data_IF_559666887771
#
_entry.id   IF_559666887771
#
_cell.length_a   1.000
_cell.length_b   1.000
_cell.length_c   1.000
_cell.angle_alpha   90.00
_cell.angle_beta   90.00
_cell.angle_gamma   90.00
#
_symmetry.space_group_name_H-M   'P 1'
#
loop_
_entity.id
_entity.type
_entity.pdbx_description
1 polymer ?
#
# COMPACT_ATOMS: atom_id res chain seq x y z
N UNK A 1 8.32 21.52 10.60
CA UNK A 1 8.65 20.55 9.49
C UNK A 1 8.62 18.81 9.41
N UNK A 2 7.81 17.79 8.65
CA UNK A 2 8.15 16.76 8.94
C UNK A 2 9.43 15.89 9.32
N UNK A 3 9.78 15.39 10.33
CA UNK A 3 11.23 14.56 10.48
C UNK A 3 10.84 12.93 10.44
N UNK A 4 9.61 12.49 9.50
CA UNK A 4 9.44 11.03 9.42
C UNK A 4 8.59 11.09 8.84
N UNK A 5 8.65 10.65 7.21
CA UNK A 5 8.08 9.75 6.34
C UNK A 5 7.57 8.45 6.46
N UNK A 6 6.13 8.15 6.26
CA UNK A 6 5.79 7.03 6.18
C UNK A 6 5.20 6.91 4.52
N UNK A 7 5.93 6.08 4.01
CA UNK A 7 5.08 5.43 3.10
C UNK A 7 4.52 4.73 2.37
N UNK A 8 3.52 4.36 1.77
CA UNK A 8 2.51 3.41 1.19
C UNK A 8 4.14 2.37 0.35
N UNK A 9 3.93 1.14 -0.22
CA UNK A 9 4.78 0.69 -0.96
C UNK A 9 4.10 0.52 -2.76
N UNK A 10 3.06 -0.27 -2.63
CA UNK A 10 2.18 -0.26 -4.14
C UNK A 10 1.76 1.30 -4.85
N UNK A 11 1.88 1.65 -5.98
CA UNK A 11 1.96 2.84 -6.62
C UNK A 11 2.89 4.31 -5.84
N UNK A 12 3.44 4.07 -4.74
CA UNK A 12 4.53 5.06 -4.34
C UNK A 12 5.86 4.84 -4.45
N UNK A 13 6.43 3.66 -4.23
CA UNK A 13 7.64 3.46 -4.26
C UNK A 13 7.98 1.98 -5.18
N UNK A 14 6.92 1.49 -5.42
CA UNK A 14 7.11 0.35 -6.72
C UNK A 14 5.70 0.67 -7.50
N UNK A 15 5.95 0.50 -8.86
CA UNK A 15 4.63 0.93 -9.55
C UNK A 15 4.06 -0.88 -9.79
N UNK A 16 3.60 -1.59 -9.32
CA UNK A 16 3.11 -2.49 -8.85
C UNK A 16 1.28 -2.26 -8.49
N UNK A 17 0.55 -1.68 -9.04
CA UNK A 17 -0.64 -1.41 -8.82
C UNK A 17 -1.25 -2.31 -9.84
N UNK A 18 -1.03 -2.24 -11.01
CA UNK A 18 -1.74 -3.16 -12.20
C UNK A 18 -0.95 -4.30 -12.14
N UNK A 19 -0.07 -4.72 -11.58
CA UNK A 19 0.41 -6.43 -11.04
C UNK A 19 -0.34 -6.85 -10.10
N UNK A 20 -1.00 -6.10 -9.10
CA UNK A 20 -1.62 -6.75 -7.93
C UNK A 20 -2.89 -7.01 -8.65
N UNK A 21 -3.56 -5.75 -8.82
CA UNK A 21 -4.51 -6.32 -9.80
C UNK A 21 -4.94 -7.24 -10.68
N UNK A 22 -4.07 -7.44 -11.31
CA UNK A 22 -3.61 -8.78 -12.35
C UNK A 22 -3.42 -10.03 -11.88
N UNK A 23 -3.32 -10.36 -10.29
CA UNK A 23 -3.17 -10.89 -9.66
C UNK A 23 -4.65 -11.83 -9.24
N UNK A 24 -5.20 -11.21 -8.52
CA UNK A 24 -6.65 -11.23 -8.30
C UNK A 24 -7.27 -11.71 -9.75
N UNK A 25 -7.37 -11.10 -10.64
CA UNK A 25 -7.73 -11.89 -12.33
C UNK A 25 -7.21 -13.26 -12.27
N UNK A 26 -6.04 -13.62 -12.30
CA UNK A 26 -5.28 -14.76 -12.22
C UNK A 26 -5.67 -15.65 -11.50
N UNK A 27 -6.04 -15.29 -10.42
CA UNK A 27 -6.30 -15.75 -8.83
C UNK A 27 -8.16 -16.86 -9.37
N UNK A 28 -8.71 -15.99 -9.79
CA UNK A 28 -9.86 -16.30 -10.01
C UNK A 28 -10.59 -16.46 -11.75
N UNK A 29 -9.67 -16.16 -12.99
CA UNK A 29 -10.24 -16.14 -14.38
C UNK A 29 -10.48 -17.56 -14.72
N UNK A 30 -9.84 -18.60 -14.57
CA UNK A 30 -10.38 -19.94 -14.78
C UNK A 30 -11.85 -20.66 -13.48
N UNK A 31 -11.71 -20.44 -12.67
CA UNK A 31 -12.81 -20.81 -11.59
C UNK A 31 -14.02 -20.12 -11.95
N UNK A 32 -13.85 -18.85 -12.30
CA UNK A 32 -15.36 -17.77 -12.37
C UNK A 32 -15.26 -16.95 -13.46
N UNK A 33 -15.37 -17.27 -14.72
CA UNK A 33 -14.62 -16.41 -15.51
C UNK A 33 -15.74 -15.40 -15.53
N UNK A 34 -17.09 -15.81 -15.31
CA UNK A 34 -17.95 -14.69 -15.58
C UNK A 34 -17.79 -13.68 -14.59
N UNK A 35 -17.60 -13.95 -13.37
CA UNK A 35 -17.52 -12.63 -12.88
C UNK A 35 -16.12 -12.24 -12.76
N UNK A 36 -15.47 -12.10 -13.50
CA UNK A 36 -14.10 -11.02 -13.57
C UNK A 36 -14.26 -9.51 -14.06
N UNK A 37 -15.34 -9.62 -14.75
CA UNK A 37 -15.49 -7.91 -15.40
C UNK A 37 -16.13 -7.10 -13.79
N UNK A 38 -17.20 -7.85 -13.43
CA UNK A 38 -17.73 -7.14 -11.97
C UNK A 38 -16.65 -6.77 -11.59
N UNK A 39 -15.36 -8.29 -11.14
CA UNK A 39 -14.50 -8.20 -9.73
C UNK A 39 -13.08 -6.84 -10.10
N UNK A 40 -13.06 -6.62 -11.00
CA UNK A 40 -11.82 -6.01 -11.94
C UNK A 40 -12.50 -4.18 -11.78
N UNK A 41 -13.85 -3.75 -11.73
CA UNK A 41 -14.33 -3.07 -11.27
C UNK A 41 -14.23 -2.05 -10.11
N UNK A 42 -14.39 -3.82 -9.27
CA UNK A 42 -14.35 -3.13 -7.75
C UNK A 42 -12.64 -3.13 -7.74
N UNK A 43 -11.83 -3.94 -7.67
CA UNK A 43 -10.13 -3.76 -7.61
C UNK A 43 -9.87 -2.41 -7.98
N UNK A 44 -10.38 -1.99 -9.18
CA UNK A 44 -9.66 -0.45 -9.31
C UNK A 44 -10.16 0.60 -8.61
N UNK A 45 -11.52 0.22 -8.19
CA UNK A 45 -12.03 1.40 -6.87
C UNK A 45 -11.63 0.87 -5.78
N UNK A 46 -10.63 0.49 -5.41
CA UNK A 46 -10.55 -0.21 -4.28
C UNK A 46 -9.03 -0.57 -4.10
N UNK A 47 -8.23 -0.47 -4.74
CA UNK A 47 -6.57 -0.56 -4.78
C UNK A 47 -6.27 -0.57 -3.53
N UNK A 48 -6.35 0.42 -2.54
CA UNK A 48 -5.65 0.35 -1.25
C UNK A 48 -5.89 -0.56 -0.23
N UNK A 49 -7.34 -1.25 -0.35
CA UNK A 49 -7.45 -2.51 0.44
C UNK A 49 -6.83 -3.72 0.73
N UNK A 50 -6.68 -4.17 1.75
CA UNK A 50 -6.05 -5.57 2.13
C UNK A 50 -5.93 -6.76 0.79
N UNK A 51 -5.78 -7.48 0.46
CA UNK A 51 -6.07 -8.64 -0.07
C UNK A 51 -7.27 -9.77 0.45
N UNK A 52 -7.20 -9.28 1.66
CA UNK A 52 -8.42 -10.11 2.86
C UNK A 52 -9.71 -9.44 2.47
N UNK A 53 -9.49 -8.68 2.28
CA UNK A 53 -11.05 -7.62 2.31
C UNK A 53 -11.61 -8.04 0.76
N UNK A 54 -10.59 -7.96 -0.11
CA UNK A 54 -10.74 -7.95 -1.58
C UNK A 54 -11.05 -9.63 -1.97
N UNK A 55 -10.74 -10.23 -1.40
CA UNK A 55 -11.02 -12.14 -1.41
C UNK A 55 -12.77 -11.76 -0.91
N UNK A 56 -12.67 -11.80 0.38
CA UNK A 56 -13.89 -11.71 1.23
C UNK A 56 -15.33 -11.52 0.26
N UNK A 57 -15.07 -9.76 -0.14
CA UNK A 57 -15.63 -8.69 -1.17
C UNK A 57 -16.56 -10.28 -2.45
N UNK A 58 -15.44 -10.19 -2.63
CA UNK A 58 -15.52 -11.44 -4.15
C UNK A 58 -16.24 -12.85 -3.95
N UNK A 59 -16.29 -13.40 -2.89
CA UNK A 59 -17.48 -14.32 -2.15
C UNK A 59 -18.85 -13.95 -1.78
N UNK A 60 -18.78 -12.81 -1.06
CA UNK A 60 -19.78 -12.69 -0.79
C UNK A 60 -20.57 -11.89 -1.34
N UNK A 61 -20.03 -11.10 -2.24
CA UNK A 61 -20.55 -9.53 -2.83
C UNK A 61 -21.15 -9.85 -4.55
N UNK A 62 -19.97 -10.68 -4.71
CA UNK A 62 -19.65 -11.50 -6.65
C UNK A 62 -20.60 -12.82 -6.47
N UNK A 63 -19.64 -13.90 -5.46
CA UNK A 63 -20.31 -14.87 -5.95
C UNK A 63 -21.23 -15.13 -5.01
N UNK A 64 -21.72 -14.44 -3.89
CA UNK A 64 -23.08 -14.55 -3.44
C UNK A 64 -22.67 -16.19 -2.08
N UNK A 65 -21.82 -15.91 -1.81
CA UNK A 65 -21.38 -16.98 -1.03
C UNK A 65 -20.84 -16.83 0.64
N UNK A 66 -21.20 -17.24 1.37
CA UNK A 66 -20.04 -16.90 2.88
C UNK A 66 -19.20 -18.22 2.35
N UNK A 67 -18.06 -16.95 2.29
CA UNK A 67 -16.55 -18.25 2.92
C UNK A 67 -16.47 -18.86 3.70
N UNK A 68 -16.06 -19.87 3.95
CA UNK A 68 -15.25 -20.50 5.07
C UNK A 68 -13.43 -19.69 4.98
N UNK A 69 -12.88 -19.78 6.40
CA UNK A 69 -11.57 -18.88 7.00
C UNK A 69 -10.90 -20.06 5.68
N UNK A 70 -10.82 -21.15 5.71
CA UNK A 70 -9.51 -22.16 4.94
C UNK A 70 -9.44 -21.25 3.34
N UNK A 71 -11.20 -21.24 3.27
CA UNK A 71 -11.08 -20.75 2.12
C UNK A 71 -9.91 -19.35 1.42
N UNK A 72 -10.52 -18.64 2.49
CA UNK A 72 -10.00 -17.00 2.20
C UNK A 72 -8.64 -17.39 2.69
N UNK A 73 -8.13 -17.78 3.30
CA UNK A 73 -6.92 -18.09 4.16
C UNK A 73 -6.03 -19.05 2.72
N UNK A 74 -6.06 -19.83 2.03
CA UNK A 74 -6.14 -20.39 1.08
C UNK A 74 -5.48 -19.82 -0.08
N UNK A 75 -6.78 -19.13 -0.61
CA UNK A 75 -6.91 -17.84 -1.97
C UNK A 75 -5.88 -16.75 -1.11
N UNK A 76 -5.41 -16.59 0.01
CA UNK A 76 -4.80 -14.98 0.39
C UNK A 76 -2.82 -15.52 -0.06
N UNK A 77 -3.02 -16.95 0.16
CA UNK A 77 -1.73 -17.48 0.12
C UNK A 77 -1.55 -18.21 -1.38
N UNK A 78 -1.99 -18.50 -2.44
CA UNK A 78 -2.30 -18.84 -3.33
C UNK A 78 -2.24 -17.30 -4.68
N UNK A 79 -2.75 -16.23 -3.83
CA UNK A 79 -2.19 -14.42 -4.24
C UNK A 79 -0.83 -14.23 -4.22
N UNK A 80 -0.44 -14.65 -3.02
CA UNK A 80 1.29 -14.31 -2.78
C UNK A 80 1.68 -14.94 -3.95
N UNK A 81 1.43 -16.48 -4.32
CA UNK A 81 2.44 -17.07 -4.81
C UNK A 81 2.32 -16.55 -6.18
N UNK A 82 1.44 -16.35 -6.78
CA UNK A 82 1.02 -15.80 -7.93
C UNK A 82 1.70 -14.33 -8.34
N UNK A 83 1.70 -13.09 -7.41
CA UNK A 83 2.49 -11.92 -7.14
C UNK A 83 3.50 -11.79 -6.66
N UNK A 84 4.31 -12.55 -5.91
CA UNK A 84 5.64 -11.65 -5.50
C UNK A 84 6.70 -11.60 -6.29
N UNK A 85 6.48 -12.86 -7.25
CA UNK A 85 7.97 -12.64 -8.43
C UNK A 85 7.88 -11.66 -9.36
N UNK A 86 6.24 -11.24 -9.56
CA UNK A 86 5.98 -10.15 -10.57
C UNK A 86 6.10 -8.86 -9.49
N UNK A 87 5.90 -8.85 -8.59
CA UNK A 87 6.00 -7.27 -7.38
C UNK A 87 7.58 -6.92 -7.23
N UNK A 88 8.34 -8.21 -7.11
CA UNK A 88 9.77 -7.87 -7.05
C UNK A 88 10.10 -7.32 -8.38
N UNK A 89 10.28 -7.88 -9.47
CA UNK A 89 10.20 -7.39 -10.92
C UNK A 89 9.77 -6.13 -11.31
N UNK A 90 8.41 -5.42 -10.88
CA UNK A 90 8.23 -4.65 -11.20
C UNK A 90 8.65 -2.96 -11.00
N UNK A 91 8.97 -2.37 -11.70
CA UNK A 91 9.67 -0.87 -11.80
C UNK A 91 9.60 -0.17 -10.52
N UNK A 92 10.83 0.32 -10.01
CA UNK A 92 10.55 1.23 -8.75
C UNK A 92 9.28 3.00 -9.92
N UNK A 93 8.94 3.56 -8.65
CA UNK A 93 8.37 5.02 -8.90
C UNK A 93 9.12 5.64 -9.23
N UNK A 94 9.52 6.47 -10.64
CA UNK A 94 10.27 6.86 -10.97
C UNK A 94 10.95 8.52 -9.60
N UNK A 95 12.06 8.45 -9.42
CA UNK A 95 12.76 8.94 -8.49
C UNK A 95 12.69 8.54 -7.01
N UNK A 96 11.94 7.71 -6.88
CA UNK A 96 11.80 7.49 -5.52
C UNK A 96 12.77 6.78 -4.71
N UNK A 97 13.45 6.08 -5.30
CA UNK A 97 14.78 5.18 -4.17
C UNK A 97 15.29 6.22 -4.60
N UNK A 98 16.01 7.51 -5.21
CA UNK A 98 16.85 8.75 -5.39
C UNK A 98 16.68 9.42 -4.35
N UNK A 99 15.06 9.80 -4.13
CA UNK A 99 14.89 10.98 -3.17
C UNK A 99 14.77 10.41 -1.83
N UNK A 100 14.71 9.07 -1.57
CA UNK A 100 14.99 8.07 -0.06
C UNK A 100 16.54 8.11 0.01
N UNK A 101 17.42 7.91 -0.96
CA UNK A 101 18.59 8.24 -0.65
C UNK A 101 19.52 9.30 -0.57
N UNK A 102 19.07 10.40 -1.16
CA UNK A 102 19.56 11.77 -1.09
C UNK A 102 19.12 12.58 0.33
N UNK A 103 17.78 12.00 1.06
CA UNK A 103 17.57 12.35 2.04
C UNK A 103 17.19 11.75 3.12
N UNK A 104 17.93 10.42 3.16
CA UNK A 104 17.98 9.60 3.96
C UNK A 104 18.82 9.95 5.60
N UNK A 105 19.61 11.34 5.57
CA UNK A 105 20.40 11.85 6.78
C UNK A 105 19.27 12.93 6.91
N UNK A 106 18.45 13.19 6.43
CA UNK A 106 16.93 14.22 6.96
C UNK A 106 15.78 13.94 7.49
N UNK A 107 15.34 12.86 7.26
CA UNK A 107 14.13 12.00 7.06
C UNK A 107 14.59 10.74 8.19
N UNK A 108 14.04 10.01 8.90
CA UNK A 108 13.23 9.01 9.43
C UNK A 108 12.03 7.93 8.43
N UNK A 109 12.43 7.31 7.80
CA UNK A 109 11.90 6.16 6.69
C UNK A 109 11.35 5.46 7.20
N UNK A 110 9.19 5.27 7.20
CA UNK A 110 9.24 3.77 7.73
C UNK A 110 8.02 3.61 6.53
N UNK A 111 7.37 2.45 6.58
CA UNK A 111 6.61 1.79 5.38
C UNK A 111 5.66 0.99 6.05
N UNK A 112 4.38 1.45 5.42
CA UNK A 112 3.11 0.89 6.35
C UNK A 112 2.58 0.53 5.02
N UNK A 113 1.47 -0.70 4.32
CA UNK A 113 0.99 -0.97 3.14
C UNK A 113 -0.02 -2.15 3.64
N UNK A 114 -1.01 -2.01 2.80
CA UNK A 114 -2.32 -3.11 2.97
C UNK A 114 -1.67 -4.43 2.38
N UNK A 115 -0.27 -4.33 1.98
CA UNK A 115 0.33 -5.91 1.52
C UNK A 115 0.24 -6.73 2.40
N UNK A 116 0.50 -7.83 2.67
CA UNK A 116 0.67 -9.40 3.46
C UNK A 116 2.32 -8.56 3.96
N UNK A 117 2.18 -8.63 5.28
CA UNK A 117 3.40 -8.53 6.57
C UNK A 117 4.71 -9.26 5.93
N UNK A 118 4.29 -10.62 5.58
CA UNK A 118 5.60 -11.38 5.43
C UNK A 118 6.43 -11.20 4.03
N UNK A 119 5.20 -11.03 2.95
CA UNK A 119 5.36 -11.14 1.10
C UNK A 119 5.89 -9.19 1.52
N UNK A 120 5.83 -8.37 2.19
CA UNK A 120 5.97 -6.85 2.21
C UNK A 120 8.02 -7.12 2.50
N UNK A 121 7.67 -7.82 3.29
CA UNK A 121 8.90 -7.88 3.83
C UNK A 121 10.20 -8.68 3.13
N UNK A 122 9.94 -9.69 2.71
CA UNK A 122 10.89 -10.62 1.62
C UNK A 122 10.86 -9.82 0.10
N UNK A 123 10.26 -8.81 -0.24
CA UNK A 123 9.86 -8.00 -1.38
C UNK A 123 10.69 -7.15 -1.16
N UNK A 124 10.41 -6.25 0.07
CA UNK A 124 11.78 -4.67 0.41
C UNK A 124 13.19 -5.60 0.50
N UNK A 125 13.60 -6.98 1.07
CA UNK A 125 14.39 -7.70 0.95
C UNK A 125 15.12 -8.09 -0.30
N UNK A 126 14.62 -8.37 -0.79
CA UNK A 126 15.13 -9.17 -2.36
C UNK A 126 14.67 -7.67 -3.15
N UNK A 127 14.33 -6.82 -2.99
CA UNK A 127 15.25 -5.41 -3.57
C UNK A 127 15.91 -4.61 -3.20
N UNK A 128 16.53 -5.01 -1.86
CA UNK A 128 17.94 -4.02 -1.51
C UNK A 128 17.17 -2.75 -0.81
N UNK A 129 16.21 -2.78 -0.33
CA UNK A 129 15.57 -1.47 0.15
C UNK A 129 14.99 -1.52 1.43
N UNK A 130 14.75 -2.47 2.59
CA UNK A 130 14.72 -2.79 3.41
C UNK A 130 15.23 -2.02 4.25
N UNK A 131 16.68 -1.51 4.34
CA UNK A 131 17.87 -1.01 4.87
C UNK A 131 16.98 0.42 5.37
N UNK A 132 16.34 1.25 4.24
CA UNK A 132 16.11 2.48 4.18
C UNK A 132 15.05 2.83 5.38
N UNK A 133 14.51 1.20 5.53
CA UNK A 133 13.34 1.77 6.80
C UNK A 133 13.31 1.06 7.66
N UNK A 134 13.30 2.38 9.08
CA UNK A 134 13.31 1.91 10.51
C UNK A 134 11.71 0.76 10.52
N UNK A 135 10.78 1.27 10.08
CA UNK A 135 9.58 -0.35 10.31
C UNK A 135 9.12 -0.82 8.99
N UNK A 136 8.79 -2.00 8.65
CA UNK A 136 8.31 -2.24 7.34
C UNK A 136 6.85 -2.86 7.98
N UNK A 137 5.40 -2.34 7.97
CA UNK A 137 3.95 -2.77 8.14
C UNK A 137 3.42 -3.08 7.35
N UNK A 138 2.63 -4.52 7.24
CA UNK A 138 2.21 -5.14 6.86
C UNK A 138 0.84 -5.54 7.26
N UNK A 139 -0.47 -5.76 6.10
CA UNK A 139 -1.91 -6.41 6.56
C UNK A 139 -1.50 -7.88 7.46
N UNK A 140 -1.82 -8.63 8.13
CA UNK A 140 -3.78 -8.16 8.24
C UNK A 140 -4.18 -7.06 9.20
N UNK A 141 -2.98 -6.47 10.08
CA UNK A 141 -2.93 -5.45 10.97
C UNK A 141 -3.60 -4.14 9.62
N UNK A 142 -4.85 -3.39 10.17
CA UNK A 142 -5.01 -2.20 9.42
C UNK A 142 -4.35 -0.93 9.38
N UNK A 143 -4.22 -0.54 7.91
CA UNK A 143 -3.12 1.05 7.92
C UNK A 143 -3.13 1.60 9.40
N UNK A 144 -4.47 2.24 9.83
CA UNK A 144 -4.17 2.95 10.81
C UNK A 144 -3.75 2.29 11.75
N UNK A 145 -4.42 1.32 12.04
CA UNK A 145 -3.33 0.34 13.60
C UNK A 145 -1.73 0.04 13.40
N UNK A 146 -1.80 -0.08 12.34
CA UNK A 146 -0.16 0.18 11.89
C UNK A 146 0.79 1.53 12.54
N UNK A 147 0.36 2.47 11.91
CA UNK A 147 0.46 3.68 12.33
C UNK A 147 0.17 4.16 13.48
N UNK A 148 -0.78 4.21 14.28
CA UNK A 148 -0.69 3.74 15.73
C UNK A 148 -0.15 3.21 16.56
N UNK A 149 0.38 2.05 15.82
CA UNK A 149 1.70 1.52 16.76
C UNK A 149 3.09 1.73 16.32
N UNK A 150 3.14 2.53 15.18
CA UNK A 150 4.36 2.91 14.95
C UNK A 150 4.51 4.15 15.79
N UNK A 151 3.37 5.08 15.63
CA UNK A 151 3.61 6.41 16.38
C UNK A 151 4.05 6.33 18.19
N UNK A 152 3.75 4.95 18.92
CA UNK A 152 3.76 4.37 19.96
C UNK A 152 5.10 4.05 20.44
N UNK A 153 5.42 3.03 19.42
CA UNK A 153 6.53 2.23 19.55
C UNK A 153 8.44 3.10 19.21
N UNK A 154 7.64 4.40 18.69
CA UNK A 154 8.73 5.35 18.58
C UNK A 154 8.82 6.66 19.69
N UNK A 155 7.81 6.54 19.91
CA UNK A 155 7.25 7.72 20.99
C UNK A 155 7.13 9.02 19.82
N UNK A 156 6.76 9.16 18.86
CA UNK A 156 6.91 9.77 17.95
C UNK A 156 5.68 11.23 17.95
N UNK A 157 6.06 12.13 17.42
CA UNK A 157 5.06 13.23 17.87
C UNK A 157 4.17 13.72 16.65
N UNK A 158 3.04 13.36 16.30
CA UNK A 158 2.20 13.34 15.32
C UNK A 158 2.41 14.84 14.15
N UNK A 159 2.48 15.75 15.04
CA UNK A 159 2.89 17.05 13.84
C UNK A 159 4.28 16.72 13.17
N UNK A 160 5.43 15.78 13.45
CA UNK A 160 6.74 15.79 12.79
C UNK A 160 6.38 14.20 11.75
N UNK A 161 5.09 13.74 11.76
CA UNK A 161 4.72 12.86 10.75
C UNK A 161 4.05 13.19 9.68
N UNK A 162 4.90 12.68 8.60
CA UNK A 162 3.96 12.90 7.37
C UNK A 162 3.32 11.47 6.47
N UNK A 163 2.43 10.55 6.30
CA UNK A 163 2.41 9.91 5.18
C UNK A 163 2.11 10.17 3.81
N UNK A 164 3.08 9.85 3.28
CA UNK A 164 2.46 9.81 1.51
C UNK A 164 2.06 8.19 0.96
N UNK A 165 1.02 8.73 0.29
CA UNK A 165 0.36 7.43 -0.18
C UNK A 165 -0.75 7.84 -1.70
N UNK A 166 -0.86 6.65 -2.26
CA UNK A 166 -1.88 7.01 -3.48
C UNK A 166 -3.16 6.82 -3.87
N UNK A 167 -3.66 6.55 -2.69
CA UNK A 167 -5.35 6.09 -2.48
C UNK A 167 -5.98 6.44 -1.29
N UNK A 168 -7.60 6.98 -1.57
CA UNK A 168 -8.36 7.55 -0.17
C UNK A 168 -8.35 6.65 0.84
N UNK A 169 -7.56 5.44 1.14
CA UNK A 169 -7.60 4.83 2.22
C UNK A 169 -6.40 4.84 2.72
N UNK A 170 -5.35 5.32 2.30
CA UNK A 170 -4.14 6.06 3.08
C UNK A 170 -4.42 7.18 3.72
N UNK A 171 -5.39 7.86 2.69
CA UNK A 171 -5.85 9.21 2.92
C UNK A 171 -6.15 9.21 4.54
N UNK A 172 -7.56 8.71 4.53
CA UNK A 172 -8.21 8.09 5.38
C UNK A 172 -7.63 7.67 7.09
N UNK A 173 -6.67 7.12 6.52
CA UNK A 173 -5.91 5.73 7.49
C UNK A 173 -4.77 7.10 7.80
N UNK A 174 -4.03 7.53 7.95
CA UNK A 174 -3.55 8.93 7.67
C UNK A 174 -4.20 10.04 8.66
N UNK A 175 -5.54 10.69 8.24
CA UNK A 175 -6.48 11.85 8.81
C UNK A 175 -6.31 11.02 10.35
N UNK A 176 -7.62 9.69 10.40
CA UNK A 176 -7.88 8.81 11.43
C UNK A 176 -6.67 8.68 12.25
N UNK A 177 -5.20 8.76 12.17
CA UNK A 177 -4.33 8.49 13.39
C UNK A 177 -3.54 10.02 13.46
N UNK A 178 -4.48 11.25 13.41
CA UNK A 178 -4.01 12.50 13.53
C UNK A 178 -2.67 13.15 13.07
N UNK A 179 -2.35 12.40 11.71
CA UNK A 179 -1.13 12.53 10.96
C UNK A 179 -1.31 13.32 9.88
N UNK A 180 -0.10 14.19 9.11
CA UNK A 180 0.11 15.07 8.36
C UNK A 180 -0.27 13.92 6.53
N UNK A 181 -0.64 14.27 5.62
CA UNK A 181 -1.35 13.25 4.67
C UNK A 181 -0.61 13.99 3.61
N UNK A 182 0.10 13.56 2.50
CA UNK A 182 0.50 13.93 0.81
C UNK A 182 -0.22 13.08 0.18
N UNK A 183 -1.13 13.05 -1.15
CA UNK A 183 -1.26 12.36 -1.93
C UNK A 183 -0.61 12.09 -3.30
N UNK A 184 -0.45 11.07 -3.26
CA UNK A 184 0.97 10.71 -4.30
C UNK A 184 0.22 9.89 -5.72
N UNK A 185 -0.08 11.14 -6.77
CA UNK A 185 -0.88 10.75 -8.47
C UNK A 185 -1.97 12.29 -8.23
N UNK A 186 -3.19 11.49 -8.93
CA UNK A 186 -4.43 12.26 -9.12
C UNK A 186 -4.92 12.51 -7.98
N UNK A 187 -5.41 14.46 -8.03
CA UNK A 187 -6.28 14.98 -7.17
C UNK A 187 -7.71 14.15 -7.07
N UNK A 188 -8.06 13.43 -7.75
CA UNK A 188 -9.80 13.05 -7.74
C UNK A 188 -9.30 11.72 -7.21
N UNK A 189 -8.24 11.00 -6.83
CA UNK A 189 -8.41 9.96 -5.67
C UNK A 189 -8.42 10.15 -4.11
N UNK A 190 -8.16 11.91 -4.10
CA UNK A 190 -8.51 12.00 -2.69
C UNK A 190 -9.89 13.42 -2.34
N UNK A 191 -10.15 12.85 -1.14
CA UNK A 191 -11.39 13.68 -0.93
C UNK A 191 -11.03 14.88 0.31
N UNK A 192 -10.20 14.99 1.12
CA UNK A 192 -9.74 15.64 2.08
C UNK A 192 -8.75 16.35 1.90
N UNK A 193 -7.52 15.92 1.40
CA UNK A 193 -6.25 16.66 0.84
C UNK A 193 -6.04 17.67 0.37
N UNK A 194 -5.51 18.50 -0.21
CA UNK A 194 -5.42 19.54 -0.55
C UNK A 194 -3.71 19.49 -1.10
N UNK A 195 -2.65 19.01 -0.84
CA UNK A 195 -1.38 18.37 -0.43
C UNK A 195 -1.47 17.30 -1.43
N UNK A 196 -1.26 17.27 -2.99
CA UNK A 196 -1.26 16.30 -3.78
C UNK A 196 0.29 16.66 -4.82
N UNK A 197 0.60 15.15 -5.14
CA UNK A 197 2.09 15.46 -6.04
C UNK A 197 1.87 14.23 -7.09
N UNK A 198 2.46 14.54 -7.77
CA UNK A 198 2.97 13.43 -8.94
C UNK A 198 4.38 12.93 -9.40
N UNK A 199 5.31 13.72 -8.90
CA UNK A 199 6.43 13.07 -8.84
C UNK A 199 7.45 13.17 -7.85
N UNK A 200 8.49 12.58 -7.11
CA UNK A 200 9.19 12.65 -6.38
C UNK A 200 10.26 14.28 -5.95
N UNK A 201 10.01 14.88 -7.41
CA UNK A 201 10.45 16.14 -7.02
C UNK A 201 9.56 17.53 -6.54
N UNK A 202 8.38 17.30 -6.94
CA UNK A 202 7.35 17.90 -6.23
C UNK A 202 7.21 17.47 -4.59
N UNK A 203 7.43 16.53 -4.18
CA UNK A 203 6.90 15.85 -2.92
C UNK A 203 8.31 16.68 -2.18
N UNK A 204 9.42 16.85 -3.23
CA UNK A 204 10.71 17.43 -2.72
C UNK A 204 10.39 19.00 -1.94
N UNK A 205 9.83 19.75 -3.24
CA UNK A 205 9.34 21.06 -2.39
C UNK A 205 9.03 20.89 -1.51
N UNK A 206 7.57 20.37 -1.22
CA UNK A 206 6.56 20.45 -0.72
C UNK A 206 7.24 19.96 1.43
N UNK A 207 8.57 19.13 1.16
CA UNK A 207 8.95 18.78 2.45
C UNK A 207 9.93 20.21 2.68
N UNK A 208 10.44 20.54 1.56
CA UNK A 208 11.34 22.38 2.10
C UNK A 208 10.42 23.19 2.38
#
# INVERSE_FOLDING_TARGET
MPSIIVFDFDGVIVDSNEVRMNGFIRLYQNRYPWAIDEYRRYLRLNSGLSRYKKIEYFYENILRIEPELMILTKDAEDYSSIVTSDVIKAPFIDGSIDFIKKNINRFEYAMISSSNQLELIKICMSRDIDKYFTEILGSPIEKNKNIERFIRNKNAIKSEIVYVGDTKYDEIAALNSGISFIGFGQKSEFSQTEKVVNTYAELEKILH
#
